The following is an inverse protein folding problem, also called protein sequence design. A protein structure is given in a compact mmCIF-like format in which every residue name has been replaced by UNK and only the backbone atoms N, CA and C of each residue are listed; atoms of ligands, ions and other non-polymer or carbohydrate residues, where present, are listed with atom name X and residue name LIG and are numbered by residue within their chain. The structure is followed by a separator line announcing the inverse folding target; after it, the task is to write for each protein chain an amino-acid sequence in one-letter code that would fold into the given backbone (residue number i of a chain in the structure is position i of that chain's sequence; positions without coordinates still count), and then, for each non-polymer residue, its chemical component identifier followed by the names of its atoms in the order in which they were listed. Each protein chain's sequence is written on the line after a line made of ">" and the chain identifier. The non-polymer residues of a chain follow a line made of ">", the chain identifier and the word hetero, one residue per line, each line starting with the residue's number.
data_IF_177223659186
#
_entry.id   IF_177223659186
#
_cell.length_a   1.000
_cell.length_b   1.000
_cell.length_c   1.000
_cell.angle_alpha   90.00
_cell.angle_beta   90.00
_cell.angle_gamma   90.00
#
_symmetry.space_group_name_H-M   'P 1'
#
loop_
_entity.id
_entity.type
_entity.pdbx_description
1 polymer ?
#
# COMPACT_ATOMS: atom_id res chain seq x y z
N UNK A 1 9.31 -1.94 37.70
CA UNK A 1 9.40 -3.30 36.82
C UNK A 1 7.82 -3.65 37.26
N UNK A 2 7.47 -3.86 36.00
CA UNK A 2 6.29 -3.83 35.70
C UNK A 2 6.09 -5.88 36.20
N UNK A 3 4.92 -6.35 36.62
CA UNK A 3 4.62 -7.66 36.80
C UNK A 3 3.79 -8.43 35.54
N UNK A 4 3.66 -9.95 35.33
CA UNK A 4 3.59 -9.82 34.28
C UNK A 4 1.96 -10.03 34.13
N UNK A 5 1.27 -10.39 35.52
CA UNK A 5 -0.39 -9.91 35.17
C UNK A 5 -0.81 -8.17 35.06
N UNK A 6 0.57 -7.55 35.57
CA UNK A 6 0.11 -5.69 34.87
C UNK A 6 0.36 -5.71 33.86
N UNK A 7 1.98 -6.68 32.93
CA UNK A 7 1.97 -6.40 31.54
C UNK A 7 0.74 -7.08 30.66
N UNK A 8 0.33 -8.23 31.13
CA UNK A 8 -0.99 -8.90 29.98
C UNK A 8 -2.08 -7.92 30.48
N UNK A 9 -2.30 -7.28 30.96
CA UNK A 9 -3.57 -6.45 31.16
C UNK A 9 -3.09 -4.71 30.71
N UNK A 10 -2.01 -4.58 29.98
CA UNK A 10 -1.76 -3.47 29.47
C UNK A 10 -2.34 -3.45 27.86
N UNK A 11 -2.95 -2.47 27.54
CA UNK A 11 -3.05 -2.26 25.84
C UNK A 11 -1.45 -2.60 24.77
N UNK A 12 -2.08 -3.87 24.24
CA UNK A 12 -0.80 -3.86 22.99
C UNK A 12 -1.12 -3.15 21.69
N UNK A 13 -0.30 -2.81 21.19
CA UNK A 13 0.43 -2.42 20.28
C UNK A 13 1.05 -3.80 19.58
N UNK A 14 0.43 -3.87 17.61
CA UNK A 14 1.19 -4.75 17.12
C UNK A 14 0.97 -4.10 15.56
N UNK A 15 2.46 -4.69 14.96
CA UNK A 15 2.84 -4.29 13.44
C UNK A 15 2.54 -5.65 12.91
N UNK A 16 1.79 -5.98 11.68
CA UNK A 16 1.60 -7.40 11.12
C UNK A 16 2.65 -6.90 10.16
N UNK A 17 3.65 -7.88 9.98
CA UNK A 17 4.56 -7.51 8.19
C UNK A 17 4.65 -8.70 7.53
N UNK A 18 4.80 -8.75 6.55
CA UNK A 18 4.86 -9.45 5.39
C UNK A 18 4.20 -9.32 4.10
N UNK A 19 4.64 -10.17 3.53
CA UNK A 19 3.50 -9.94 1.65
C UNK A 19 2.49 -9.76 1.39
N UNK A 20 2.43 -9.05 0.37
CA UNK A 20 0.89 -9.35 -0.27
C UNK A 20 0.16 -10.57 -0.17
N UNK A 21 -1.22 -10.92 0.27
CA UNK A 21 -2.14 -11.54 0.42
C UNK A 21 -1.78 -12.93 1.97
N UNK A 22 -0.58 -12.93 2.26
CA UNK A 22 -0.39 -13.68 3.74
C UNK A 22 -1.21 -13.73 4.52
N UNK A 23 -2.26 -12.91 4.53
CA UNK A 23 -3.28 -13.06 6.03
C UNK A 23 -3.54 -11.53 6.99
N UNK A 24 -2.73 -10.88 6.52
CA UNK A 24 -2.52 -10.13 7.35
C UNK A 24 -3.89 -9.13 8.11
N UNK A 25 -5.06 -8.77 6.74
CA UNK A 25 -5.64 -8.32 6.92
C UNK A 25 -7.11 -9.04 7.30
N UNK A 26 -7.01 -10.39 7.66
CA UNK A 26 -7.20 -11.10 7.37
C UNK A 26 -7.78 -11.58 9.02
N UNK A 27 -6.73 -11.68 9.74
CA UNK A 27 -6.65 -11.59 10.62
C UNK A 27 -6.77 -10.44 11.80
N UNK A 28 -5.86 -8.83 11.04
CA UNK A 28 -6.68 -7.74 11.59
C UNK A 28 -8.55 -7.96 11.65
N UNK A 29 -9.07 -8.15 10.61
CA UNK A 29 -10.44 -7.89 10.32
C UNK A 29 -11.35 -8.64 11.86
N UNK A 30 -10.61 -10.19 11.87
CA UNK A 30 -11.06 -11.22 12.85
C UNK A 30 -10.96 -10.72 14.02
N UNK A 31 -9.44 -10.05 14.86
CA UNK A 31 -9.21 -9.33 15.95
C UNK A 31 -10.10 -7.73 16.19
N UNK A 32 -10.39 -6.92 15.35
CA UNK A 32 -11.27 -6.00 15.19
C UNK A 32 -12.69 -6.49 15.68
N UNK A 33 -13.50 -7.57 14.91
CA UNK A 33 -14.06 -7.81 15.06
C UNK A 33 -14.83 -8.64 16.91
N UNK A 34 -14.00 -9.42 17.38
CA UNK A 34 -13.89 -10.40 17.96
C UNK A 34 -13.56 -10.03 19.47
N UNK A 35 -12.08 -8.99 19.71
CA UNK A 35 -11.59 -9.13 20.56
C UNK A 35 -11.24 -7.33 20.66
N UNK A 36 -12.00 -6.47 20.07
CA UNK A 36 -11.80 -4.79 20.47
C UNK A 36 -10.39 -4.56 19.98
N UNK A 37 -9.91 -4.97 19.56
CA UNK A 37 -8.77 -4.27 18.77
C UNK A 37 -9.04 -3.08 17.23
N UNK A 38 -8.28 -1.94 17.78
CA UNK A 38 -8.49 -1.16 16.73
C UNK A 38 -7.33 -1.62 15.31
N UNK A 39 -8.55 -1.62 14.07
CA UNK A 39 -7.76 -2.11 12.83
C UNK A 39 -7.20 -0.65 12.02
N UNK A 40 -5.99 -0.50 12.12
CA UNK A 40 -5.34 0.54 11.43
C UNK A 40 -4.73 -0.52 10.01
N UNK A 41 -5.23 0.65 9.36
CA UNK A 41 -4.72 -0.42 7.53
C UNK A 41 -4.48 0.74 6.58
N UNK A 42 -3.01 0.36 6.33
CA UNK A 42 -1.74 1.20 5.82
C UNK A 42 -3.00 1.71 4.57
N UNK A 43 -2.82 0.37 3.42
CA UNK A 43 -3.26 0.49 2.46
C UNK A 43 -4.94 1.82 3.03
N UNK A 44 -5.35 1.40 3.16
CA UNK A 44 -6.84 2.26 3.49
C UNK A 44 -6.37 3.50 3.96
N UNK A 45 -5.24 3.71 4.34
CA UNK A 45 -4.73 5.12 5.04
C UNK A 45 -4.43 5.91 3.57
N UNK A 46 -3.08 5.49 2.90
CA UNK A 46 -2.37 5.51 1.58
C UNK A 46 -3.93 6.29 0.83
N UNK A 47 -4.71 5.26 0.64
CA UNK A 47 -5.53 5.60 -0.40
C UNK A 47 -6.84 7.04 0.13
N UNK A 48 -7.10 6.51 0.98
CA UNK A 48 -8.03 7.72 1.84
C UNK A 48 -7.53 9.43 2.26
N UNK A 49 -6.40 9.46 2.41
CA UNK A 49 -5.99 10.45 2.84
C UNK A 49 -3.98 10.99 2.19
N UNK A 50 -3.86 10.05 1.69
CA UNK A 50 -2.40 10.29 0.47
C UNK A 50 -2.49 10.61 -0.82
N UNK A 51 -3.56 9.71 -1.34
CA UNK A 51 -3.74 9.57 -2.57
C UNK A 51 -5.42 9.89 -2.92
N UNK A 52 -6.09 10.56 -2.04
CA UNK A 52 -7.41 10.64 -1.94
C UNK A 52 -7.56 12.08 -3.27
N UNK A 53 -6.75 13.08 -3.26
CA UNK A 53 -6.86 14.51 -3.73
C UNK A 53 -6.37 14.19 -5.10
N UNK A 54 -5.73 13.45 -5.25
CA UNK A 54 -4.71 12.79 -6.50
C UNK A 54 -5.52 11.95 -7.35
N UNK A 55 -6.37 11.25 -6.66
CA UNK A 55 -6.95 9.95 -7.41
C UNK A 55 -7.98 11.51 -8.30
N UNK A 56 -8.84 12.10 -7.11
CA UNK A 56 -9.85 12.96 -7.60
C UNK A 56 -9.42 13.86 -8.81
N UNK A 57 -8.52 14.60 -8.64
CA UNK A 57 -8.20 15.52 -9.83
C UNK A 57 -7.25 14.66 -10.75
N UNK A 58 -7.27 13.51 -10.50
CA UNK A 58 -6.51 12.59 -12.09
C UNK A 58 -8.27 12.33 -12.78
N UNK A 59 -9.35 12.08 -11.83
CA UNK A 59 -10.49 12.15 -12.54
C UNK A 59 -11.04 13.39 -13.19
N UNK A 60 -10.91 14.57 -12.64
CA UNK A 60 -11.28 15.73 -12.69
C UNK A 60 -10.84 15.75 -14.02
N UNK A 61 -9.28 15.95 -14.06
CA UNK A 61 -8.47 16.16 -15.37
C UNK A 61 -9.16 15.12 -16.50
N UNK A 62 -9.41 13.89 -16.48
CA UNK A 62 -10.14 13.34 -17.29
C UNK A 62 -11.31 13.97 -18.03
N UNK A 63 -12.31 14.08 -17.19
CA UNK A 63 -13.56 14.87 -17.35
C UNK A 63 -13.64 16.05 -18.20
N UNK A 64 -12.31 17.22 -18.02
CA UNK A 64 -12.19 18.37 -18.27
C UNK A 64 -11.81 17.84 -19.67
N UNK A 65 -10.99 16.64 -20.16
CA UNK A 65 -10.42 16.60 -21.22
C UNK A 65 -11.33 15.41 -22.13
N UNK A 66 -12.20 14.24 -21.53
CA UNK A 66 -12.74 13.53 -22.83
C UNK A 66 -14.01 14.19 -23.56
N UNK A 67 -14.07 15.43 -23.74
CA UNK A 67 -15.04 16.53 -24.69
C UNK A 67 -16.54 16.22 -24.41
N UNK A 68 -16.88 15.56 -23.39
CA UNK A 68 -17.92 15.58 -23.01
C UNK A 68 -18.59 17.00 -22.07
N UNK A 69 -19.02 17.65 -22.67
CA UNK A 69 -19.25 19.38 -22.39
C UNK A 69 -20.43 19.03 -21.05
N UNK A 70 -21.43 18.23 -20.89
CA UNK A 70 -22.54 18.44 -20.32
C UNK A 70 -21.94 17.72 -18.52
N UNK A 71 -21.26 16.97 -18.86
CA UNK A 71 -20.56 15.99 -17.29
C UNK A 71 -19.22 17.11 -16.80
N UNK A 72 -18.82 17.94 -17.48
CA UNK A 72 -17.57 19.16 -17.41
C UNK A 72 -18.09 20.27 -16.78
N UNK A 73 -19.23 20.57 -17.22
CA UNK A 73 -19.82 22.05 -17.06
C UNK A 73 -20.68 21.74 -15.87
N UNK A 74 -21.63 20.44 -15.56
CA UNK A 74 -21.88 20.16 -14.07
C UNK A 74 -20.99 19.74 -12.85
N UNK A 75 -19.86 19.67 -13.16
CA UNK A 75 -18.61 19.67 -12.36
C UNK A 75 -18.10 20.92 -12.02
N UNK A 76 -17.98 21.50 -13.01
CA UNK A 76 -17.55 23.05 -13.23
C UNK A 76 -18.19 24.45 -12.59
N UNK A 77 -19.24 23.68 -12.41
CA UNK A 77 -20.67 24.52 -11.75
C UNK A 77 -20.76 24.76 -10.40
N UNK A 78 -20.03 23.00 -9.81
CA UNK A 78 -20.64 22.87 -8.63
C UNK A 78 -21.84 22.14 -8.55
N UNK A 79 -22.46 21.31 -9.26
CA UNK A 79 -23.82 21.28 -9.75
C UNK A 79 -23.73 19.38 -9.27
N UNK A 80 -22.79 18.80 -9.50
CA UNK A 80 -21.97 17.28 -9.09
C UNK A 80 -21.12 17.59 -8.24
N UNK A 81 -20.80 16.54 -7.47
CA UNK A 81 -19.46 16.38 -7.07
C UNK A 81 -19.34 14.93 -7.36
N UNK A 82 -18.03 15.10 -7.42
CA UNK A 82 -17.36 13.21 -7.52
C UNK A 82 -16.10 12.81 -6.19
N UNK A 83 -16.42 11.71 -5.23
CA UNK A 83 -15.70 11.01 -4.19
C UNK A 83 -15.29 9.90 -4.82
N UNK A 84 -14.35 9.09 -4.06
CA UNK A 84 -14.08 8.37 -4.18
C UNK A 84 -14.88 6.93 -2.98
N UNK A 85 -14.95 6.00 -3.38
CA UNK A 85 -15.39 4.74 -2.36
C UNK A 85 -14.47 3.39 -1.70
N UNK A 86 -13.27 4.55 -1.36
CA UNK A 86 -12.12 3.40 -0.95
C UNK A 86 -12.79 3.21 0.47
N UNK A 87 -12.56 1.78 0.80
CA UNK A 87 -12.64 1.37 1.75
C UNK A 87 -11.99 -0.12 2.63
N UNK A 88 -11.75 -0.08 3.42
CA UNK A 88 -10.62 -1.33 3.82
C UNK A 88 -10.97 -2.56 2.90
N UNK A 89 -12.04 -2.57 2.25
CA UNK A 89 -12.45 -3.79 1.52
C UNK A 89 -12.41 -3.68 -0.06
N UNK A 90 -12.62 -2.27 -0.14
CA UNK A 90 -12.13 -1.56 -1.51
C UNK A 90 -10.83 -0.68 -2.00
N UNK A 91 -9.66 -0.86 -2.61
CA UNK A 91 -8.72 -0.81 -2.77
C UNK A 91 -8.45 -0.01 -4.29
N UNK A 92 -9.95 -0.41 -4.72
CA UNK A 92 -9.61 -0.68 -6.85
C UNK A 92 -8.89 1.13 -7.23
N UNK A 93 -9.93 2.15 -6.51
CA UNK A 93 -9.54 3.65 -6.77
C UNK A 93 -7.98 3.56 -6.68
N UNK A 94 -7.22 2.99 -5.18
CA UNK A 94 -5.68 3.23 -5.31
C UNK A 94 -4.51 2.54 -6.13
N UNK A 95 -5.04 1.42 -6.80
CA UNK A 95 -4.98 0.19 -7.74
C UNK A 95 -4.63 1.10 -9.11
N UNK A 96 -5.76 1.75 -9.55
CA UNK A 96 -6.39 2.29 -11.01
C UNK A 96 -5.67 3.21 -11.17
N UNK A 97 -5.61 3.92 -9.64
CA UNK A 97 -4.54 5.65 -10.11
C UNK A 97 -3.05 5.22 -10.09
N UNK A 98 -2.87 3.86 -9.50
CA UNK A 98 -1.00 3.55 -9.50
C UNK A 98 -0.51 3.39 -11.16
N UNK A 99 -1.60 2.49 -11.60
CA UNK A 99 -1.64 1.83 -12.99
C UNK A 99 -0.70 1.24 -13.25
N UNK A 100 -0.08 0.56 -14.54
CA UNK A 100 1.22 0.16 -14.94
C UNK A 100 1.66 0.69 -16.52
N UNK A 101 2.76 0.73 -16.45
CA UNK A 101 3.21 1.03 -17.20
C UNK A 101 3.37 0.68 -18.62
N UNK A 102 2.87 1.31 -19.49
CA UNK A 102 2.89 0.49 -20.65
C UNK A 102 2.25 1.14 -22.14
N UNK A 103 1.55 0.81 -22.67
CA UNK A 103 0.71 1.52 -24.12
C UNK A 103 -0.84 2.43 -23.84
N UNK A 104 -0.54 3.82 -24.00
CA UNK A 104 -1.63 4.63 -23.30
C UNK A 104 -3.13 3.92 -23.89
N UNK A 105 -3.14 3.36 -25.54
CA UNK A 105 -4.50 2.71 -26.05
C UNK A 105 -4.38 1.42 -25.35
N UNK A 106 -3.81 1.04 -24.88
CA UNK A 106 -4.38 -0.67 -23.93
C UNK A 106 -4.60 -0.25 -22.34
N UNK A 107 -4.15 1.29 -22.26
CA UNK A 107 -4.77 1.47 -20.39
C UNK A 107 -3.43 1.53 -19.63
N UNK A 108 -2.07 1.42 -20.61
CA UNK A 108 -0.67 2.35 -19.60
C UNK A 108 -0.75 3.48 -19.46
N UNK A 109 0.59 3.78 -18.37
CA UNK A 109 1.12 4.88 -18.20
C UNK A 109 2.34 5.23 -19.28
N UNK A 110 2.54 6.57 -19.44
CA UNK A 110 4.01 6.81 -20.22
C UNK A 110 4.82 6.57 -19.24
N UNK A 111 6.40 6.77 -19.19
CA UNK A 111 7.21 5.95 -17.88
C UNK A 111 7.21 7.36 -16.71
N UNK A 112 7.15 8.68 -17.51
CA UNK A 112 6.88 10.16 -16.38
C UNK A 112 5.96 9.93 -15.62
N UNK A 113 4.85 9.66 -15.94
CA UNK A 113 3.56 9.63 -15.08
C UNK A 113 3.30 8.42 -14.19
N UNK A 114 4.12 7.41 -14.78
CA UNK A 114 4.69 6.17 -14.14
C UNK A 114 5.32 6.41 -12.99
N UNK A 115 6.33 7.02 -12.71
CA UNK A 115 7.36 7.10 -12.01
C UNK A 115 6.52 8.35 -10.86
N UNK A 116 6.35 9.32 -11.70
CA UNK A 116 5.80 10.28 -10.72
C UNK A 116 4.24 9.83 -9.52
N UNK A 117 3.81 8.25 -9.93
CA UNK A 117 2.68 7.81 -9.39
C UNK A 117 3.26 6.78 -8.47
N UNK A 118 4.66 5.97 -8.87
CA UNK A 118 5.25 5.34 -8.05
C UNK A 118 5.88 5.96 -6.73
N UNK A 119 6.22 7.78 -6.97
CA UNK A 119 7.11 8.51 -5.77
C UNK A 119 5.88 8.73 -5.09
N UNK A 120 4.54 9.19 -5.40
CA UNK A 120 3.25 9.35 -4.64
C UNK A 120 2.80 8.79 -3.73
N UNK A 121 3.24 7.46 -4.42
CA UNK A 121 2.95 5.97 -3.34
C UNK A 121 3.88 6.29 -2.66
N UNK A 122 5.00 5.85 -3.07
CA UNK A 122 6.29 6.19 -1.63
C UNK A 122 6.05 6.66 -0.61
N UNK A 123 5.83 8.56 -0.94
CA UNK A 123 5.67 9.61 0.01
C UNK A 123 4.49 8.93 0.98
N UNK A 124 2.72 8.42 0.10
CA UNK A 124 1.90 7.78 1.04
C UNK A 124 1.95 6.86 1.86
N UNK A 125 3.36 5.69 1.43
CA UNK A 125 3.47 4.68 2.16
C UNK A 125 4.02 4.78 3.26
N UNK A 126 4.98 5.77 3.33
CA UNK A 126 5.75 6.28 4.46
C UNK A 126 4.91 7.27 5.74
N UNK A 127 4.19 8.07 4.84
CA UNK A 127 3.29 9.12 5.59
C UNK A 127 2.12 7.97 6.78
N UNK A 128 1.63 7.33 5.93
CA UNK A 128 0.99 6.32 6.37
C UNK A 128 1.37 5.07 7.60
N UNK A 129 2.71 4.81 7.61
CA UNK A 129 3.67 4.40 8.93
C UNK A 129 4.09 5.42 9.96
N UNK A 130 4.08 6.58 9.68
CA UNK A 130 4.29 7.89 10.71
C UNK A 130 3.14 8.26 11.24
N UNK A 131 2.18 8.06 10.80
CA UNK A 131 0.53 8.03 11.02
C UNK A 131 0.10 6.93 12.37
N UNK A 132 1.28 5.66 12.62
CA UNK A 132 0.93 4.60 13.53
C UNK A 132 0.56 5.07 14.62
N UNK A 133 1.85 5.70 15.64
CA UNK A 133 1.68 6.15 16.90
C UNK A 133 0.89 7.38 17.16
N UNK A 134 0.32 8.20 16.49
CA UNK A 134 -0.91 8.76 16.80
C UNK A 134 -2.50 7.85 16.89
N UNK A 135 -2.40 7.36 16.05
CA UNK A 135 -3.68 6.01 15.53
C UNK A 135 -3.48 5.37 16.71
N UNK A 136 -2.49 5.05 17.68
CA UNK A 136 -2.23 3.92 18.71
C UNK A 136 -2.90 4.94 19.91
N UNK A 137 -2.17 6.42 20.34
CA UNK A 137 -2.81 7.12 21.09
C UNK A 137 -4.79 7.57 20.81
N UNK A 138 -4.78 7.09 19.80
CA UNK A 138 -6.45 7.54 19.33
C UNK A 138 -7.34 6.29 19.80
N UNK A 139 -7.11 5.20 19.44
CA UNK A 139 -7.32 4.16 19.85
C UNK A 139 -7.72 3.26 21.00
N UNK A 140 -7.09 4.35 22.03
CA UNK A 140 -7.17 4.24 23.18
C UNK A 140 -7.70 5.56 23.90
N UNK A 141 -7.36 6.51 23.57
CA UNK A 141 -8.08 7.67 24.35
C UNK A 141 -9.45 7.94 24.11
N UNK A 142 -9.81 8.03 22.56
CA UNK A 142 -10.80 8.22 21.82
C UNK A 142 -12.07 7.38 21.83
N UNK A 143 -11.44 5.90 21.03
CA UNK A 143 -12.32 4.61 20.73
C UNK A 143 -12.28 3.70 21.95
N UNK A 144 -11.35 3.85 22.91
CA UNK A 144 -11.23 3.02 24.05
C UNK A 144 -10.88 1.33 23.59
N UNK A 145 -10.69 1.17 22.21
CA UNK A 145 -10.06 -0.13 21.83
C UNK A 145 -8.83 -0.55 23.03
N UNK A 146 -8.97 -2.07 23.27
CA UNK A 146 -8.62 -2.60 24.22
C UNK A 146 -7.34 -2.64 23.42
N UNK A 147 -6.61 -2.86 22.29
CA UNK A 147 -5.24 -3.46 21.52
C UNK A 147 -5.61 -2.71 20.49
N UNK A 148 -4.05 -2.72 19.70
CA UNK A 148 -4.10 -1.65 18.70
C UNK A 148 -3.19 -3.08 17.46
N UNK A 149 -3.72 -3.21 16.13
CA UNK A 149 -3.15 -3.63 14.76
C UNK A 149 -2.86 -3.07 13.90
N UNK A 150 -1.65 -2.33 13.33
CA UNK A 150 -1.09 -2.26 12.06
C UNK A 150 -1.28 -3.00 10.94
N UNK A 151 -2.17 -3.43 10.31
CA UNK A 151 -2.37 -4.01 9.13
C UNK A 151 -1.59 -3.10 7.95
N UNK A 152 -0.09 -3.13 8.30
CA UNK A 152 1.21 -2.55 6.80
C UNK A 152 0.72 -3.05 5.72
N UNK A 153 0.95 -2.56 4.72
CA UNK A 153 1.09 -2.54 3.20
C UNK A 153 1.94 -4.31 3.03
N UNK A 154 1.55 -4.38 1.50
CA UNK A 154 2.79 -5.28 1.45
C UNK A 154 3.84 -5.30 0.87
N UNK A 155 4.45 -3.31 0.59
CA UNK A 155 5.44 -2.72 0.46
C UNK A 155 6.43 -2.26 1.64
N UNK A 156 6.19 -2.28 2.86
CA UNK A 156 6.49 -1.54 3.86
C UNK A 156 8.09 -1.87 4.06
N UNK A 157 8.73 -3.17 3.30
CA UNK A 157 9.83 -3.53 3.89
C UNK A 157 11.04 -2.72 2.20
N UNK A 158 9.92 -2.06 1.28
CA UNK A 158 10.82 -0.83 0.39
C UNK A 158 11.00 0.54 0.95
N UNK A 159 9.80 0.95 1.66
CA UNK A 159 10.11 2.06 2.04
C UNK A 159 10.80 1.97 3.53
N UNK A 160 11.93 1.00 3.92
CA UNK A 160 12.68 1.30 5.45
C UNK A 160 13.93 -0.10 4.64
N UNK A 161 15.24 0.80 5.69
CA UNK A 161 16.26 -0.43 5.56
C UNK A 161 16.57 -1.05 6.92
N UNK A 162 16.28 -2.24 7.17
CA UNK A 162 16.65 -2.64 8.55
C UNK A 162 18.29 -2.74 8.47
N UNK A 163 19.49 -2.23 7.74
CA UNK A 163 20.64 -1.95 8.18
C UNK A 163 21.09 -0.84 8.46
N UNK A 164 19.95 0.12 8.42
CA UNK A 164 20.45 1.73 8.69
C UNK A 164 19.63 2.04 10.06
N UNK A 165 20.60 1.98 10.87
CA UNK A 165 20.37 2.25 12.83
C UNK A 165 19.03 3.28 12.72
N UNK A 166 19.09 4.21 11.76
CA UNK A 166 19.01 5.72 11.93
C UNK A 166 17.48 5.57 10.96
N UNK A 167 17.30 4.57 10.40
CA UNK A 167 15.65 4.83 10.18
C UNK A 167 14.92 5.05 10.53
N UNK A 168 13.91 5.41 10.19
CA UNK A 168 12.91 6.36 11.09
C UNK A 168 11.82 5.34 11.02
N UNK A 169 11.23 5.09 10.37
CA UNK A 169 10.09 4.23 10.44
C UNK A 169 10.11 2.88 11.12
N UNK A 170 11.46 2.01 10.88
CA UNK A 170 11.90 0.94 11.89
C UNK A 170 11.92 1.64 12.96
N UNK A 171 12.41 2.54 13.53
CA UNK A 171 12.95 3.36 15.12
C UNK A 171 11.14 3.39 15.54
N UNK A 172 10.32 4.26 14.82
CA UNK A 172 9.20 4.60 15.54
C UNK A 172 8.03 3.33 15.04
N UNK A 173 8.04 2.59 14.70
CA UNK A 173 7.50 0.98 14.54
C UNK A 173 7.77 0.40 15.71
N UNK A 174 8.86 -0.04 15.95
CA UNK A 174 9.74 -0.37 17.05
C UNK A 174 9.25 -0.45 18.50
N UNK A 175 9.48 1.02 18.62
CA UNK A 175 9.37 2.18 19.81
C UNK A 175 7.88 1.57 20.10
N UNK A 176 6.72 1.87 18.97
CA UNK A 176 5.36 1.83 19.76
C UNK A 176 4.77 0.66 19.66
N UNK A 177 5.48 -0.48 18.72
CA UNK A 177 4.76 -1.88 18.50
C UNK A 177 5.79 -3.12 18.57
N UNK A 178 4.80 -4.28 18.76
CA UNK A 178 5.70 -5.62 18.57
C UNK A 178 5.24 -5.96 16.98
N UNK A 179 6.88 -6.12 16.00
CA UNK A 179 6.66 -6.07 14.60
C UNK A 179 6.41 -7.72 14.42
N UNK A 180 5.29 -8.59 14.07
CA UNK A 180 4.83 -9.75 13.51
C UNK A 180 5.23 -10.18 12.49
N UNK A 181 6.65 -10.97 11.75
CA UNK A 181 6.40 -11.32 10.09
C UNK A 181 5.37 -12.24 10.33
N UNK A 182 4.64 -11.88 9.34
CA UNK A 182 4.05 -13.30 9.16
C UNK A 182 4.57 -14.06 7.63
N UNK A 183 5.60 -15.03 7.59
CA UNK A 183 6.14 -15.82 6.62
C UNK A 183 5.05 -16.70 6.24
N UNK A 184 5.23 -16.53 4.60
CA UNK A 184 4.32 -17.22 3.37
C UNK A 184 5.62 -18.65 3.14
N UNK A 185 4.38 -19.80 3.89
CA UNK A 185 4.46 -21.18 3.60
C UNK A 185 5.45 -20.92 2.03
N UNK A 186 5.92 -22.22 1.14
CA UNK A 186 6.64 -21.92 -0.24
C UNK A 186 5.41 -22.42 -1.21
N UNK A 187 4.78 -23.37 -0.47
CA UNK A 187 3.06 -23.65 -1.35
C UNK A 187 2.46 -22.49 -1.45
N UNK A 188 2.27 -21.44 -0.65
CA UNK A 188 1.20 -19.96 -0.71
C UNK A 188 1.85 -19.43 -1.49
N UNK A 189 3.43 -19.01 -1.55
CA UNK A 189 4.54 -17.99 -2.52
C UNK A 189 3.93 -18.65 -3.87
N UNK A 190 3.88 -20.43 -4.57
CA UNK A 190 3.62 -20.58 -5.78
C UNK A 190 2.42 -20.58 -6.50
N UNK A 191 1.59 -19.73 -5.33
CA UNK A 191 -0.10 -19.88 -5.93
C UNK A 191 0.09 -18.45 -5.88
N UNK A 192 0.42 -17.29 -5.24
CA UNK A 192 0.49 -15.39 -4.84
C UNK A 192 1.01 -15.80 -6.57
N UNK A 193 2.37 -16.01 -6.30
CA UNK A 193 3.00 -15.73 -8.22
C UNK A 193 2.33 -16.14 -9.17
N UNK A 194 1.73 -17.06 -9.33
CA UNK A 194 0.89 -17.87 -10.56
C UNK A 194 -0.34 -16.85 -10.54
N UNK A 195 -1.30 -16.24 -9.69
CA UNK A 195 -1.85 -15.53 -9.63
C UNK A 195 -1.44 -14.33 -10.03
N UNK A 196 -0.56 -13.73 -9.78
CA UNK A 196 0.18 -12.28 -10.30
C UNK A 196 0.65 -12.47 -11.61
N UNK A 197 1.07 -13.95 -12.16
CA UNK A 197 1.36 -13.70 -13.59
C UNK A 197 0.09 -14.16 -14.46
N UNK A 198 -0.77 -14.53 -13.81
CA UNK A 198 -2.26 -14.47 -14.61
C UNK A 198 -3.35 -13.25 -14.98
N UNK A 199 -2.96 -12.48 -13.47
CA UNK A 199 -3.92 -11.63 -13.67
C UNK A 199 -2.46 -10.66 -13.08
N UNK A 200 -2.01 -9.84 -13.40
CA UNK A 200 -0.94 -8.53 -12.69
C UNK A 200 -2.04 -7.48 -12.56
N UNK A 201 -1.90 -7.15 -11.08
CA UNK A 201 -2.24 -5.62 -10.59
C UNK A 201 -1.40 -4.49 -10.74
N UNK A 202 -1.50 -3.71 -10.33
CA UNK A 202 -0.63 -2.54 -10.31
C UNK A 202 0.18 -2.42 -9.11
N UNK A 203 1.27 -2.38 -8.78
CA UNK A 203 1.96 -2.47 -7.60
C UNK A 203 3.14 -1.05 -7.35
N UNK A 204 2.86 -0.66 -6.42
CA UNK A 204 4.41 -0.24 -5.77
C UNK A 204 5.82 -1.33 -5.70
N UNK A 205 6.85 -0.53 -6.79
CA UNK A 205 7.76 -0.76 -6.98
C UNK A 205 9.20 -0.13 -6.37
N UNK A 206 10.32 -0.12 -5.52
CA UNK A 206 11.00 -0.01 -5.03
C UNK A 206 11.89 1.07 -5.95
N UNK A 207 12.37 1.86 -6.44
CA UNK A 207 12.92 2.66 -7.49
C UNK A 207 14.26 1.56 -8.25
N UNK A 208 15.70 1.11 -6.96
CA UNK A 208 15.77 0.32 -7.31
C UNK A 208 15.79 -1.11 -8.13
N UNK A 209 14.33 -1.10 -7.46
CA UNK A 209 13.88 -2.51 -8.56
C UNK A 209 13.45 -2.65 -9.80
N UNK A 210 12.87 -1.15 -10.23
CA UNK A 210 12.03 -0.86 -11.05
C UNK A 210 13.31 -0.27 -12.04
N UNK A 211 13.79 0.13 -11.62
CA UNK A 211 14.63 1.34 -12.69
C UNK A 211 15.12 0.06 -13.64
N UNK A 212 16.15 -0.92 -13.60
CA UNK A 212 16.92 -1.54 -14.52
C UNK A 212 15.63 -2.14 -15.64
N UNK A 213 14.44 -2.44 -14.69
CA UNK A 213 13.43 -2.42 -16.36
C UNK A 213 12.93 -1.96 -17.03
N UNK A 214 12.94 -0.34 -16.69
CA UNK A 214 12.65 0.49 -17.21
C UNK A 214 13.79 1.57 -18.31
N UNK A 215 15.09 0.73 -18.29
CA UNK A 215 16.11 1.54 -18.95
C UNK A 215 16.16 1.77 -19.93
N UNK A 216 15.70 0.83 -21.03
CA UNK A 216 16.01 0.56 -22.29
C UNK A 216 14.19 0.60 -22.93
N UNK A 217 13.60 0.76 -22.59
CA UNK A 217 12.25 0.82 -22.79
C UNK A 217 11.45 2.20 -23.03
N UNK A 218 10.25 2.47 -24.19
CA UNK A 218 10.36 3.78 -24.22
C UNK A 218 9.95 4.37 -23.82
N UNK A 219 10.04 6.15 -23.89
CA UNK A 219 9.41 6.72 -22.54
C UNK A 219 7.94 7.56 -22.14
N UNK A 220 7.35 6.95 -24.04
CA UNK A 220 5.68 6.91 -24.24
C UNK A 220 5.23 5.32 -23.77
N UNK A 221 5.68 4.74 -23.47
CA UNK A 221 5.30 3.34 -23.19
C UNK A 221 4.59 2.63 -24.20
N UNK A 222 4.48 2.86 -25.53
CA UNK A 222 4.18 2.75 -27.12
C UNK A 222 4.78 1.34 -27.26
N UNK A 223 3.53 0.84 -27.73
CA UNK A 223 4.15 -0.64 -28.11
C UNK A 223 4.50 -1.87 -27.24
N UNK A 224 4.11 -1.66 -25.52
CA UNK A 224 4.06 -2.31 -24.45
C UNK A 224 2.67 -2.88 -24.07
N UNK A 225 2.57 -3.91 -23.41
CA UNK A 225 1.37 -4.28 -23.74
C UNK A 225 1.72 -4.18 -21.55
N UNK A 226 0.99 -3.15 -20.64
CA UNK A 226 0.98 -2.83 -19.57
C UNK A 226 0.72 -4.31 -18.70
N UNK A 227 0.23 -5.40 -19.11
CA UNK A 227 0.13 -6.57 -18.17
C UNK A 227 1.18 -7.59 -18.65
N UNK A 228 1.86 -7.62 -20.26
CA UNK A 228 3.03 -8.01 -20.17
C UNK A 228 4.17 -7.71 -19.42
N UNK A 229 3.68 -6.58 -19.57
CA UNK A 229 5.25 -5.95 -19.01
C UNK A 229 5.45 -6.42 -17.40
N UNK A 230 4.09 -6.47 -16.53
CA UNK A 230 4.43 -6.48 -15.37
C UNK A 230 4.29 -8.36 -14.85
N UNK A 231 4.15 -9.12 -15.82
CA UNK A 231 3.97 -10.25 -15.19
C UNK A 231 5.07 -10.82 -14.95
N UNK A 232 6.61 -10.50 -15.06
CA UNK A 232 7.75 -11.28 -15.17
C UNK A 232 8.28 -10.84 -13.92
N UNK A 233 7.72 -9.45 -13.36
CA UNK A 233 8.04 -8.26 -12.28
C UNK A 233 7.54 -9.00 -11.01
N UNK A 234 6.40 -9.58 -10.88
CA UNK A 234 6.10 -10.24 -9.35
C UNK A 234 7.03 -11.07 -8.96
N UNK A 235 7.38 -12.19 -9.44
CA UNK A 235 7.80 -13.52 -8.87
C UNK A 235 9.43 -12.56 -8.77
N UNK A 236 9.85 -11.93 -8.84
CA UNK A 236 11.26 -11.17 -9.08
C UNK A 236 11.42 -10.31 -7.85
N UNK A 237 10.21 -9.29 -7.83
CA UNK A 237 9.93 -8.71 -6.82
C UNK A 237 9.52 -9.43 -5.12
N UNK A 238 9.20 -10.68 -5.17
CA UNK A 238 9.08 -11.30 -3.99
C UNK A 238 10.60 -11.79 -3.82
N UNK A 239 11.43 -12.05 -4.68
CA UNK A 239 12.68 -12.42 -4.28
C UNK A 239 13.75 -11.13 -3.50
N UNK A 240 13.24 -9.91 -4.39
CA UNK A 240 13.88 -8.81 -4.09
C UNK A 240 13.31 -8.22 -2.51
N UNK A 241 11.82 -8.53 -2.24
CA UNK A 241 11.54 -8.35 -0.99
C UNK A 241 11.81 -9.37 0.16
N UNK A 242 11.70 -10.27 -0.25
CA UNK A 242 12.07 -11.62 1.08
C UNK A 242 13.04 -10.90 1.95
N UNK A 243 14.38 -11.41 1.24
CA UNK A 243 15.91 -10.77 2.25
C UNK A 243 15.43 -9.65 3.50
N UNK A 244 14.49 -8.64 2.73
CA UNK A 244 14.53 -7.47 3.70
C UNK A 244 13.63 -7.55 4.69
N UNK A 245 12.52 -8.49 4.47
CA UNK A 245 11.63 -9.27 5.16
C UNK A 245 12.36 -9.96 6.18
N UNK A 246 13.01 -10.89 5.81
CA UNK A 246 13.87 -11.52 6.44
C UNK A 246 14.58 -10.84 7.43
N UNK A 247 15.28 -9.78 7.03
CA UNK A 247 16.03 -9.04 7.79
C UNK A 247 15.55 -8.41 8.98
N UNK A 248 14.14 -7.71 8.82
CA UNK A 248 13.38 -6.98 9.65
C UNK A 248 13.30 -7.62 10.59
N UNK A 249 12.70 -8.77 10.37
CA UNK A 249 12.78 -9.92 11.74
C UNK A 249 13.61 -10.31 12.52
N UNK A 250 14.92 -10.08 12.48
CA UNK A 250 16.03 -10.25 12.70
C UNK A 250 16.18 -9.38 13.72
#
# INVERSE_FOLDING_TARGET
>A
MLDFEEFRDLPHAVTLLGMSGVGKTVLATSLRRSMNWFHYSADYRIGTTYLAEHIIDNIKFKIMRMGDRFVADLLRSDSIYINHNISVDNLAPVSTFLGMYGDAGSGGLDKKTFLERQKLYWQAEIGSMKDVGRFISKSWQIYSCKDFINDASGSLCEICDPNDPDDQIMTSLAADTLILYLRAGDAYAKNVIKRAQSDPKPLFYNPEFIGPYLKDTPDSGAGIDPPVFARPLFPELVKFRKPRYDAIAE
#
